data_IF_369531337741
#
_entry.id   IF_369531337741
#
_cell.length_a   1.000
_cell.length_b   1.000
_cell.length_c   1.000
_cell.angle_alpha   90.00
_cell.angle_beta   90.00
_cell.angle_gamma   90.00
#
_symmetry.space_group_name_H-M   'P 1'
#
loop_
_entity.id
_entity.type
_entity.pdbx_description
1 polymer ?
#
# COMPACT_ATOMS: atom_id res chain seq x y z
N UNK A 1 11.22 -10.14 19.17
CA UNK A 1 12.78 -11.02 18.78
C UNK A 1 11.87 -12.54 18.72
N UNK A 2 11.41 -13.51 19.22
CA UNK A 2 10.26 -14.33 19.28
C UNK A 2 9.73 -15.18 18.06
N UNK A 3 8.99 -13.85 17.26
CA UNK A 3 8.36 -14.47 16.27
C UNK A 3 9.51 -14.69 14.89
N UNK A 4 10.35 -14.33 14.85
CA UNK A 4 11.37 -14.55 13.74
C UNK A 4 11.87 -15.71 13.94
N UNK A 5 12.81 -16.27 14.90
CA UNK A 5 12.95 -17.19 15.51
C UNK A 5 12.23 -18.50 14.90
N UNK A 6 10.74 -18.14 15.01
CA UNK A 6 9.76 -19.08 15.15
C UNK A 6 9.09 -19.18 13.52
N UNK A 7 9.39 -18.22 12.24
CA UNK A 7 9.66 -18.22 10.98
C UNK A 7 10.56 -19.26 10.66
N UNK A 8 12.06 -19.16 11.21
CA UNK A 8 13.24 -19.31 10.46
C UNK A 8 12.93 -20.72 10.70
N UNK A 9 12.66 -21.75 12.08
CA UNK A 9 12.62 -22.35 12.44
C UNK A 9 11.42 -23.96 11.24
N UNK A 10 10.48 -22.94 11.16
CA UNK A 10 9.56 -22.94 10.50
C UNK A 10 9.42 -23.86 8.94
N UNK A 11 11.03 -22.51 8.24
CA UNK A 11 11.89 -23.13 6.81
C UNK A 11 12.09 -23.67 7.07
N UNK A 12 13.30 -24.18 8.55
CA UNK A 12 14.28 -25.37 8.34
C UNK A 12 13.82 -26.32 8.49
N UNK A 13 12.21 -26.21 8.81
CA UNK A 13 11.37 -27.93 8.92
C UNK A 13 10.90 -28.08 7.52
N UNK A 14 10.97 -26.95 6.99
CA UNK A 14 10.22 -27.33 5.47
C UNK A 14 11.42 -28.08 4.69
N UNK A 15 12.51 -27.38 4.77
CA UNK A 15 13.65 -27.66 4.01
C UNK A 15 14.19 -29.15 4.24
N UNK A 16 13.83 -29.78 5.71
CA UNK A 16 14.27 -30.87 6.11
C UNK A 16 13.38 -32.06 5.93
N UNK A 17 12.30 -32.08 5.53
CA UNK A 17 11.00 -32.54 5.18
C UNK A 17 11.95 -32.78 3.47
N UNK A 18 11.94 -31.68 2.89
CA UNK A 18 12.37 -31.71 1.50
C UNK A 18 13.17 -32.64 1.33
N UNK A 19 14.45 -32.51 2.06
CA UNK A 19 15.72 -33.40 1.60
C UNK A 19 15.80 -34.69 2.19
N UNK A 20 14.11 -35.13 3.33
CA UNK A 20 14.41 -36.64 3.68
C UNK A 20 13.60 -37.12 2.30
N UNK A 21 12.73 -36.32 1.89
CA UNK A 21 11.53 -36.85 0.42
C UNK A 21 12.53 -37.30 -0.57
N UNK A 22 13.33 -36.23 -0.86
CA UNK A 22 14.42 -36.43 -2.29
C UNK A 22 15.65 -38.05 -1.96
N UNK A 23 15.56 -38.27 -0.43
CA UNK A 23 16.82 -39.05 -0.38
C UNK A 23 16.16 -40.33 -0.44
N UNK A 24 15.06 -40.51 0.25
CA UNK A 24 13.90 -41.56 0.44
C UNK A 24 13.75 -41.90 -1.01
N UNK A 25 12.96 -41.43 -1.94
CA UNK A 25 12.63 -41.59 -3.67
C UNK A 25 13.93 -41.61 -4.45
N UNK A 26 15.35 -41.48 -3.96
CA UNK A 26 16.68 -41.37 -4.39
C UNK A 26 17.14 -43.10 -4.55
N UNK A 27 16.72 -43.95 -3.82
CA UNK A 27 17.37 -45.54 -3.61
C UNK A 27 16.59 -46.59 -4.15
N UNK A 28 15.43 -46.47 -5.25
CA UNK A 28 15.31 -47.22 -6.06
C UNK A 28 16.24 -47.70 -7.63
N UNK A 29 16.95 -48.27 -7.43
CA UNK A 29 17.45 -48.88 -8.35
C UNK A 29 17.38 -49.89 -9.03
N UNK A 30 16.05 -50.54 -9.34
CA UNK A 30 16.11 -51.88 -9.58
C UNK A 30 16.51 -52.39 -10.82
N UNK A 31 17.53 -53.15 -10.62
CA UNK A 31 18.45 -53.67 -11.41
C UNK A 31 17.64 -54.86 -12.31
N UNK A 32 17.12 -54.86 -13.63
CA UNK A 32 16.26 -56.04 -14.04
C UNK A 32 17.75 -56.42 -14.45
N UNK A 33 17.54 -58.07 -13.92
CA UNK A 33 18.40 -59.34 -14.66
C UNK A 33 17.15 -59.81 -16.13
N UNK A 34 17.55 -59.31 -17.15
CA UNK A 34 16.65 -60.20 -18.09
C UNK A 34 17.00 -61.87 -18.02
N UNK A 35 15.73 -62.30 -17.56
CA UNK A 35 15.92 -63.37 -18.45
C UNK A 35 14.55 -64.10 -19.42
N UNK A 36 15.28 -64.13 -19.94
CA UNK A 36 14.22 -65.07 -21.52
C UNK A 36 13.55 -66.39 -20.55
N UNK A 37 12.46 -66.56 -20.42
CA UNK A 37 10.99 -67.41 -20.71
C UNK A 37 10.00 -67.35 -21.40
N UNK A 38 9.76 -67.84 -22.67
CA UNK A 38 9.07 -68.26 -23.34
C UNK A 38 7.40 -69.02 -22.66
N UNK A 39 6.11 -67.75 -22.87
CA UNK A 39 5.09 -68.78 -22.68
C UNK A 39 3.97 -67.10 -22.77
N UNK A 40 3.50 -67.11 -23.98
CA UNK A 40 2.78 -65.81 -24.19
C UNK A 40 1.73 -64.98 -23.41
N UNK A 41 1.71 -65.29 -22.16
CA UNK A 41 0.95 -64.82 -20.97
C UNK A 41 1.79 -63.80 -19.96
N UNK A 42 3.22 -63.47 -19.91
CA UNK A 42 4.40 -63.09 -19.19
C UNK A 42 3.92 -61.36 -20.04
N UNK A 43 4.50 -61.38 -21.44
CA UNK A 43 4.23 -60.18 -22.70
C UNK A 43 2.44 -59.25 -22.43
N UNK A 44 1.88 -60.02 -22.23
CA UNK A 44 0.38 -59.06 -22.14
C UNK A 44 0.81 -58.85 -20.54
N UNK A 45 0.65 -59.21 -19.70
CA UNK A 45 0.92 -59.02 -18.08
C UNK A 45 1.36 -57.56 -17.90
N UNK A 46 2.77 -57.80 -19.04
CA UNK A 46 3.90 -56.29 -18.63
C UNK A 46 3.55 -55.29 -19.87
N UNK A 47 2.17 -55.51 -20.46
CA UNK A 47 1.63 -54.84 -21.89
C UNK A 47 0.73 -53.85 -20.57
N UNK A 48 -0.44 -54.45 -20.42
CA UNK A 48 -1.42 -53.78 -19.16
C UNK A 48 -1.02 -52.88 -18.24
N UNK A 49 0.53 -53.36 -17.70
CA UNK A 49 1.08 -52.58 -16.24
C UNK A 49 1.90 -51.49 -17.27
N UNK A 50 2.36 -51.43 -18.45
CA UNK A 50 2.82 -50.34 -19.27
C UNK A 50 1.54 -49.38 -19.48
N UNK A 51 0.97 -49.99 -20.10
CA UNK A 51 -0.64 -49.17 -20.33
C UNK A 51 -1.25 -48.10 -18.95
N UNK A 52 -1.41 -48.74 -18.07
CA UNK A 52 -1.69 -47.97 -16.56
C UNK A 52 -0.94 -47.21 -16.31
N UNK A 53 0.59 -47.40 -16.30
CA UNK A 53 1.28 -46.56 -15.94
C UNK A 53 1.21 -45.41 -16.71
N UNK A 54 1.41 -45.54 -18.32
CA UNK A 54 1.06 -44.38 -19.27
C UNK A 54 -0.14 -43.28 -18.90
N UNK A 55 -1.29 -44.18 -18.43
CA UNK A 55 -2.36 -43.60 -18.12
C UNK A 55 -2.26 -42.67 -16.49
N UNK A 56 -1.73 -43.52 -15.73
CA UNK A 56 -0.94 -42.95 -14.30
C UNK A 56 -0.10 -41.53 -14.80
N UNK A 57 0.61 -41.60 -15.39
CA UNK A 57 1.77 -40.75 -16.15
C UNK A 57 1.18 -39.54 -16.83
N UNK A 58 0.11 -39.99 -18.08
CA UNK A 58 -0.75 -38.65 -18.20
C UNK A 58 -1.61 -37.80 -17.39
N UNK A 59 -1.95 -38.68 -16.54
CA UNK A 59 -3.28 -38.22 -15.10
C UNK A 59 -2.38 -36.98 -14.80
N UNK A 60 -0.93 -37.94 -13.63
CA UNK A 60 0.09 -37.06 -12.90
C UNK A 60 0.72 -35.70 -14.08
N UNK A 61 0.68 -35.77 -15.31
CA UNK A 61 0.50 -34.38 -16.22
C UNK A 61 -0.15 -33.60 -15.84
N UNK A 62 -1.61 -33.83 -16.30
CA UNK A 62 -2.83 -33.04 -16.43
C UNK A 62 -2.64 -32.80 -15.33
N UNK A 63 -2.49 -33.02 -13.76
CA UNK A 63 -2.65 -32.55 -12.57
C UNK A 63 -1.57 -31.38 -12.06
N UNK A 64 -0.17 -31.71 -12.75
CA UNK A 64 0.73 -30.95 -12.52
C UNK A 64 0.37 -29.96 -13.75
N UNK A 65 -0.12 -29.56 -14.63
CA UNK A 65 -0.44 -28.79 -15.46
C UNK A 65 -1.68 -27.19 -15.37
N UNK A 66 -2.18 -28.62 -14.32
CA UNK A 66 -3.74 -27.47 -13.58
C UNK A 66 -3.06 -26.73 -12.41
N UNK A 67 -2.01 -27.19 -11.69
CA UNK A 67 -1.77 -26.95 -10.64
C UNK A 67 -0.80 -25.61 -10.95
N UNK A 68 0.16 -25.50 -12.27
CA UNK A 68 0.86 -24.82 -12.30
C UNK A 68 0.13 -23.14 -12.92
N UNK A 69 -1.12 -23.81 -13.52
CA UNK A 69 -2.13 -22.55 -14.06
C UNK A 69 -2.58 -21.87 -12.70
N UNK A 70 -2.78 -22.80 -11.69
CA UNK A 70 -3.26 -22.06 -10.33
C UNK A 70 -2.36 -21.56 -9.83
N UNK A 71 -1.01 -21.45 -9.91
CA UNK A 71 0.09 -21.36 -9.19
C UNK A 71 -0.01 -19.94 -10.02
N UNK A 72 0.12 -19.81 -10.89
CA UNK A 72 0.24 -18.30 -12.29
C UNK A 72 -0.91 -17.68 -11.71
N UNK A 73 -2.33 -17.84 -12.03
CA UNK A 73 -3.27 -16.91 -10.93
C UNK A 73 -3.24 -16.76 -10.01
N UNK A 74 -2.69 -17.13 -9.19
CA UNK A 74 -2.32 -16.54 -7.71
C UNK A 74 -1.11 -15.94 -7.50
N UNK A 75 -0.28 -16.18 -8.07
CA UNK A 75 0.82 -15.08 -8.08
C UNK A 75 0.72 -13.94 -8.98
N UNK A 76 -0.47 -13.62 -9.58
CA UNK A 76 -1.30 -12.44 -10.76
C UNK A 76 -1.92 -11.65 -9.42
N UNK A 77 -2.76 -12.63 -8.71
CA UNK A 77 -3.28 -11.88 -7.39
C UNK A 77 -2.66 -11.63 -6.41
N UNK A 78 -1.38 -12.06 -6.00
CA UNK A 78 -0.80 -11.54 -5.07
C UNK A 78 0.15 -10.01 -5.54
N UNK A 79 -0.10 -10.34 -6.95
CA UNK A 79 1.13 -8.94 -7.16
C UNK A 79 -0.14 -7.63 -7.69
N UNK A 80 -1.17 -7.76 -8.22
CA UNK A 80 -2.11 -7.53 -7.47
C UNK A 80 -2.57 -6.28 -6.48
N UNK A 81 -2.72 -7.78 -5.26
CA UNK A 81 -3.00 -7.18 -4.23
C UNK A 81 -1.67 -6.02 -3.50
N UNK A 82 -0.44 -6.44 -3.86
CA UNK A 82 0.82 -5.57 -3.40
C UNK A 82 0.50 -4.47 -4.14
N UNK A 83 0.09 -4.28 -5.17
CA UNK A 83 -0.02 -3.22 -6.04
C UNK A 83 -0.99 -1.91 -4.96
N UNK A 84 -2.44 -2.61 -4.57
CA UNK A 84 -3.31 -1.85 -3.71
C UNK A 84 -2.63 -1.70 -2.64
N UNK A 85 -1.59 -2.17 -1.74
CA UNK A 85 -1.27 -2.30 -0.40
C UNK A 85 -0.29 -1.05 -0.77
N UNK A 86 0.70 -1.15 -1.96
CA UNK A 86 1.02 0.02 -2.13
C UNK A 86 0.63 1.54 -2.26
N UNK A 87 -0.55 1.50 -3.08
CA UNK A 87 -1.48 2.63 -3.03
C UNK A 87 -1.92 3.10 -2.16
N UNK A 88 -2.56 2.07 -1.11
CA UNK A 88 -3.15 2.73 0.10
C UNK A 88 -2.36 2.95 1.03
N UNK A 89 -1.18 2.68 1.27
CA UNK A 89 -0.22 3.36 1.76
C UNK A 89 0.21 4.70 1.45
N UNK A 90 0.35 4.85 0.42
CA UNK A 90 0.72 6.36 0.09
C UNK A 90 -0.46 6.93 0.86
N UNK A 91 -1.59 6.70 -0.05
CA UNK A 91 -2.70 7.53 0.69
C UNK A 91 -2.56 7.41 2.05
N UNK A 92 -2.55 6.86 3.28
CA UNK A 92 -2.46 6.72 4.44
C UNK A 92 -1.12 7.88 4.73
N UNK A 93 -0.06 7.62 4.07
CA UNK A 93 1.13 8.51 3.85
C UNK A 93 0.72 10.11 4.01
N UNK A 94 -0.14 10.61 2.80
CA UNK A 94 -1.10 11.93 2.66
C UNK A 94 -1.90 12.48 3.28
N UNK A 95 -2.88 11.30 4.18
CA UNK A 95 -3.61 11.70 5.04
C UNK A 95 -3.42 11.98 6.70
N UNK A 96 -2.34 11.36 7.02
CA UNK A 96 -1.55 11.96 7.71
C UNK A 96 -1.22 12.99 8.46
N UNK A 97 -0.24 13.15 7.15
CA UNK A 97 0.39 14.32 6.92
C UNK A 97 -0.74 15.56 7.21
N UNK A 98 -2.02 15.17 6.34
CA UNK A 98 -3.22 16.69 6.11
C UNK A 98 -3.79 16.63 7.62
N UNK A 99 -3.55 15.54 8.38
CA UNK A 99 -4.13 15.23 9.93
C UNK A 99 -3.29 16.07 10.64
N UNK A 100 -1.74 15.95 11.03
CA UNK A 100 -1.16 16.51 11.24
C UNK A 100 -1.10 18.12 11.04
N UNK A 101 -1.11 18.60 10.21
CA UNK A 101 -1.30 20.15 9.20
C UNK A 101 -2.37 20.90 9.73
N UNK A 102 -3.97 19.85 9.94
CA UNK A 102 -4.87 20.62 10.76
C UNK A 102 -5.14 20.18 11.97
N UNK A 103 -4.35 19.64 12.82
CA UNK A 103 -4.23 19.87 14.25
C UNK A 103 -3.21 20.43 14.65
N UNK A 104 -2.40 20.57 14.02
CA UNK A 104 -1.40 21.98 14.19
C UNK A 104 -1.98 23.48 13.79
N UNK A 105 -2.53 23.31 12.73
CA UNK A 105 -3.30 24.75 12.67
C UNK A 105 -4.68 24.84 13.75
N UNK A 106 -5.28 24.17 14.25
CA UNK A 106 -6.47 24.43 15.14
C UNK A 106 -5.55 24.83 16.29
N UNK A 107 -4.44 24.28 17.26
CA UNK A 107 -3.71 24.90 17.72
C UNK A 107 -3.13 26.09 17.85
N UNK A 108 -2.66 26.43 16.87
CA UNK A 108 -2.69 27.74 16.52
C UNK A 108 -3.18 28.70 16.79
N UNK A 109 -4.60 28.22 16.22
CA UNK A 109 -5.91 29.51 16.00
C UNK A 109 -6.48 29.45 17.24
N UNK A 110 -6.16 28.49 17.73
CA UNK A 110 -6.21 28.79 19.26
C UNK A 110 -5.93 29.36 20.08
N UNK A 111 -4.58 29.45 19.92
CA UNK A 111 -3.43 30.76 20.80
C UNK A 111 -3.48 31.64 20.28
N UNK A 112 -4.09 32.28 18.63
CA UNK A 112 -3.72 33.57 18.43
C UNK A 112 -5.59 34.23 18.46
N UNK A 113 -6.31 33.58 18.76
CA UNK A 113 -7.46 33.88 19.30
C UNK A 113 -7.29 33.82 20.63
N UNK A 114 -6.25 34.03 21.46
CA UNK A 114 -6.26 34.26 22.96
C UNK A 114 -5.42 35.49 22.50
N UNK A 115 -4.62 36.03 21.80
CA UNK A 115 -3.60 36.83 21.57
C UNK A 115 -3.94 38.38 21.06
N UNK A 116 -3.36 39.62 21.17
CA UNK A 116 -4.08 40.78 20.38
C UNK A 116 -3.96 40.48 18.94
N UNK A 117 -4.70 40.70 18.25
CA UNK A 117 -4.86 40.77 16.51
C UNK A 117 -3.76 41.35 16.07
N UNK A 118 -3.01 42.64 17.03
CA UNK A 118 -1.89 43.73 16.28
C UNK A 118 -0.82 42.34 16.56
N UNK A 119 -0.17 41.40 17.55
CA UNK A 119 0.69 40.81 18.00
C UNK A 119 0.37 39.73 16.85
N UNK A 120 -0.51 39.18 16.40
CA UNK A 120 -0.31 38.41 15.55
C UNK A 120 0.01 38.96 14.19
N UNK A 121 -0.87 39.66 14.01
CA UNK A 121 -0.06 40.77 12.75
C UNK A 121 1.57 40.91 12.20
N UNK A 122 2.03 41.06 13.27
CA UNK A 122 3.14 41.41 13.42
C UNK A 122 3.92 40.15 13.26
N UNK A 123 3.64 39.01 13.99
CA UNK A 123 4.01 37.52 13.72
C UNK A 123 4.21 37.03 12.14
N UNK A 124 2.66 37.23 11.83
CA UNK A 124 2.58 37.03 10.56
C UNK A 124 3.20 38.05 9.44
N UNK A 125 3.87 39.05 9.99
CA UNK A 125 4.67 39.85 8.63
C UNK A 125 6.06 39.82 8.84
N UNK A 126 6.58 38.39 9.48
CA UNK A 126 7.71 38.47 9.82
C UNK A 126 7.87 36.83 9.50
N UNK A 127 6.66 35.99 8.87
CA UNK A 127 6.56 34.62 9.05
C UNK A 127 7.17 34.37 7.65
N UNK A 128 7.60 33.24 7.02
CA UNK A 128 8.29 33.00 5.47
C UNK A 128 6.69 32.43 4.99
N UNK A 129 6.91 32.13 3.35
CA UNK A 129 5.93 31.88 2.71
C UNK A 129 5.21 30.78 2.95
N UNK A 130 6.21 29.71 3.51
CA UNK A 130 5.12 28.36 4.13
C UNK A 130 4.47 28.50 5.22
N UNK A 131 4.96 29.75 6.46
CA UNK A 131 4.24 29.50 7.77
C UNK A 131 3.16 30.42 7.46
N UNK A 132 3.13 31.26 6.03
CA UNK A 132 1.75 32.10 5.66
C UNK A 132 1.02 31.46 5.07
N UNK A 133 1.37 30.20 4.25
CA UNK A 133 0.39 29.06 3.54
C UNK A 133 -0.37 28.65 4.33
N UNK A 134 0.70 27.71 5.38
CA UNK A 134 -0.30 27.23 6.51
C UNK A 134 -1.14 27.89 7.78
N UNK A 135 -0.96 29.36 7.67
CA UNK A 135 -1.73 29.99 8.40
C UNK A 135 -2.87 30.29 7.91
N UNK A 136 -2.90 30.28 6.37
CA UNK A 136 -4.47 30.35 5.43
C UNK A 136 -4.95 29.14 5.45
N UNK A 137 -4.47 28.04 5.14
CA UNK A 137 -4.92 26.76 4.59
C UNK A 137 -5.35 26.38 6.18
N UNK A 138 -4.86 26.48 7.12
CA UNK A 138 -5.19 25.62 8.25
C UNK A 138 -5.34 26.01 9.94
N UNK A 139 -4.76 27.62 9.57
CA UNK A 139 -5.43 28.62 11.33
C UNK A 139 -6.75 29.29 10.91
N UNK A 140 -6.54 29.91 10.08
CA UNK A 140 -7.43 31.21 9.57
C UNK A 140 -9.46 30.30 9.50
N UNK A 141 -9.72 29.36 9.11
CA UNK A 141 -10.63 28.52 8.65
C UNK A 141 -10.96 28.52 9.78
N UNK A 142 -10.02 28.09 10.86
CA UNK A 142 -10.44 27.62 12.30
C UNK A 142 -10.69 28.65 13.18
N UNK A 143 -10.07 29.81 12.99
CA UNK A 143 -10.52 31.44 13.69
C UNK A 143 -11.76 32.03 13.46
N UNK A 144 -12.57 32.69 14.02
CA UNK A 144 -13.14 33.64 13.56
C UNK A 144 -13.17 34.31 13.56
N UNK A 145 -13.99 35.15 12.07
CA UNK A 145 -13.96 35.98 10.87
C UNK A 145 -13.70 37.15 11.35
N UNK A 146 -13.84 37.37 12.50
CA UNK A 146 -13.81 38.81 13.15
C UNK A 146 -12.47 38.81 13.64
N UNK A 147 -11.53 37.94 14.56
CA UNK A 147 -10.57 37.81 14.67
C UNK A 147 -9.93 38.06 13.44
N UNK A 148 -9.99 37.29 12.49
CA UNK A 148 -9.41 37.44 10.90
C UNK A 148 -9.52 38.83 10.93
N UNK A 149 -10.92 39.35 10.55
CA UNK A 149 -10.36 41.02 10.28
C UNK A 149 -9.59 41.61 10.60
N UNK A 150 -9.60 41.53 12.01
CA UNK A 150 -9.06 42.43 12.67
C UNK A 150 -7.44 42.09 12.36
N UNK A 151 -6.65 41.17 12.22
CA UNK A 151 -5.71 40.65 11.84
C UNK A 151 -5.72 41.08 10.55
N UNK A 152 -5.84 41.03 9.40
CA UNK A 152 -6.10 41.49 8.48
C UNK A 152 -6.25 43.02 8.25
N UNK A 153 -6.53 43.78 9.61
CA UNK A 153 -6.89 44.83 9.17
C UNK A 153 -5.49 45.21 9.82
N UNK A 154 -4.97 44.94 10.72
CA UNK A 154 -3.54 45.15 11.11
C UNK A 154 -2.62 44.82 10.31
N UNK A 155 -2.64 43.74 9.52
CA UNK A 155 -1.64 43.88 8.87
C UNK A 155 -1.33 44.48 7.43
N UNK A 156 -2.71 44.91 7.09
CA UNK A 156 -3.03 45.90 5.98
C UNK A 156 -2.20 47.18 5.94
N UNK A 157 -2.06 47.64 7.61
CA UNK A 157 -1.48 49.01 7.74
C UNK A 157 0.02 48.64 8.36
N UNK A 158 0.04 47.75 8.58
CA UNK A 158 1.38 46.98 8.90
C UNK A 158 2.80 46.61 8.24
N UNK A 159 2.06 45.37 7.08
CA UNK A 159 2.78 45.03 5.99
C UNK A 159 1.77 44.86 5.10
N UNK A 160 1.09 45.71 3.98
CA UNK A 160 0.28 45.42 3.06
C UNK A 160 0.80 44.63 1.83
N UNK A 161 1.41 43.88 2.04
CA UNK A 161 2.17 43.43 0.93
C UNK A 161 2.03 41.94 1.13
N UNK A 162 2.54 41.55 2.40
CA UNK A 162 1.62 40.34 3.03
C UNK A 162 0.25 40.36 3.14
N UNK A 163 -0.55 41.26 3.65
CA UNK A 163 -1.87 40.91 3.56
C UNK A 163 -2.65 41.10 1.82
N UNK A 164 -2.24 41.77 1.21
CA UNK A 164 -2.46 41.23 -0.33
C UNK A 164 -2.05 40.23 -0.36
N UNK A 165 -1.07 39.31 -0.32
CA UNK A 165 -0.81 37.68 -0.28
C UNK A 165 -1.57 36.61 0.23
N UNK A 166 -1.81 37.40 1.17
CA UNK A 166 -2.95 36.29 1.95
C UNK A 166 -4.23 36.51 1.77
N UNK A 167 -4.86 37.64 0.99
CA UNK A 167 -6.05 37.53 0.05
C UNK A 167 -5.95 36.33 -1.12
N UNK A 168 -4.94 37.19 -1.78
CA UNK A 168 -4.60 36.17 -3.28
C UNK A 168 -4.66 34.65 -2.87
N UNK A 169 -4.03 34.28 -1.43
CA UNK A 169 -3.70 33.19 -1.17
C UNK A 169 -5.16 32.83 -0.55
N UNK A 170 -6.06 32.81 -0.17
CA UNK A 170 -7.84 32.91 0.55
C UNK A 170 -8.64 32.42 -1.03
N UNK A 171 -8.22 33.57 -1.74
CA UNK A 171 -9.10 33.80 -3.34
C UNK A 171 -8.57 32.09 -4.00
N UNK A 172 -7.35 31.62 -4.18
CA UNK A 172 -7.10 30.66 -4.97
C UNK A 172 -8.17 29.41 -3.78
N UNK A 173 -7.98 29.47 -2.77
CA UNK A 173 -8.27 28.59 -2.09
C UNK A 173 -9.70 28.08 -1.86
N UNK A 174 -10.71 29.33 -2.39
CA UNK A 174 -12.30 28.91 -3.08
C UNK A 174 -11.96 28.65 -4.08
N UNK A 175 -11.25 28.97 -4.89
CA UNK A 175 -11.61 28.53 -6.63
C UNK A 175 -11.11 27.04 -6.61
N UNK A 176 -10.25 26.33 -5.88
CA UNK A 176 -9.59 24.80 -5.53
C UNK A 176 -10.87 24.55 -4.86
N UNK A 177 -11.45 24.62 -3.44
CA UNK A 177 -12.43 24.27 -3.22
C UNK A 177 -13.91 24.20 -4.30
N UNK A 178 -14.06 25.41 -5.10
CA UNK A 178 -15.59 25.30 -5.87
C UNK A 178 -15.05 24.31 -6.97
N UNK A 179 -13.88 23.92 -7.32
CA UNK A 179 -13.73 22.92 -9.06
C UNK A 179 -13.21 21.64 -8.16
N UNK A 180 -13.29 21.37 -6.37
CA UNK A 180 -13.35 19.93 -6.58
C UNK A 180 -14.95 19.83 -5.82
N UNK A 181 -15.49 20.40 -5.46
CA UNK A 181 -17.14 20.18 -5.37
C UNK A 181 -17.83 19.88 -6.86
N UNK A 182 -17.28 20.67 -7.96
CA UNK A 182 -17.99 20.58 -9.42
C UNK A 182 -17.67 19.15 -9.80
N UNK A 183 -16.32 18.24 -9.60
CA UNK A 183 -16.56 16.95 -9.94
C UNK A 183 -16.79 16.03 -9.39
N UNK A 184 -17.28 15.69 -8.47
CA UNK A 184 -18.00 14.96 -7.44
C UNK A 184 -19.30 14.50 -7.68
N UNK A 185 -20.37 15.97 -8.15
CA UNK A 185 -21.86 15.86 -8.83
C UNK A 185 -21.67 14.97 -10.22
N UNK A 186 -20.22 14.95 -11.24
CA UNK A 186 -20.79 14.12 -12.16
C UNK A 186 -20.75 12.56 -12.17
N UNK A 187 -20.41 12.07 -10.94
CA UNK A 187 -19.75 10.72 -10.91
C UNK A 187 -21.06 9.70 -10.67
N UNK A 188 -22.33 10.44 -10.67
CA UNK A 188 -23.43 9.35 -9.86
C UNK A 188 -24.67 8.97 -11.16
#
# INVERSE_FOLDING_TARGET
>A
MTRFFALMSLVFYFFAVLFGLILFTGRYSATTTVVQTVDGKTVKLDQEKLKMLKEELKKLEEQIAQKRKELSKLEEQIAEANGTIEQLRGEITVLTAQKRSLEQGQSLATLYNSMQPEDVASLIAKADDRMIDMIVRYVFPYMRERNVGRIMSSLTKSSPQVAVKIVQMMAKLDEEAANKGSSAEGSL
#
